data_IF_404061609351
#
_entry.id   IF_404061609351
#
_cell.length_a   1.000
_cell.length_b   1.000
_cell.length_c   1.000
_cell.angle_alpha   90.00
_cell.angle_beta   90.00
_cell.angle_gamma   90.00
#
_symmetry.space_group_name_H-M   'P 1'
#
loop_
_entity.id
_entity.type
_entity.pdbx_description
1 polymer ?
#
# COMPACT_ATOMS: atom_id res chain seq x y z
N UNK A 1 17.49 -12.14 -26.63
CA UNK A 1 16.78 -11.26 -25.69
C UNK A 1 14.98 -11.97 -25.68
N UNK A 2 15.45 -12.72 -24.12
CA UNK A 2 14.07 -13.23 -23.57
C UNK A 2 13.51 -12.09 -22.98
N UNK A 3 12.76 -11.44 -23.93
CA UNK A 3 11.27 -10.91 -22.91
C UNK A 3 10.63 -11.41 -22.14
N UNK A 4 11.09 -11.99 -20.98
CA UNK A 4 10.39 -12.96 -20.04
C UNK A 4 9.23 -12.36 -19.64
N UNK A 5 8.18 -13.11 -19.26
CA UNK A 5 6.68 -13.56 -18.71
C UNK A 5 7.34 -12.21 -17.57
N UNK A 6 8.18 -12.69 -17.02
CA UNK A 6 8.94 -12.09 -15.52
C UNK A 6 8.16 -10.30 -15.68
N UNK A 7 9.33 -9.69 -16.60
CA UNK A 7 8.86 -8.56 -16.55
C UNK A 7 7.30 -7.51 -17.45
N UNK A 8 6.75 -8.19 -18.12
CA UNK A 8 5.56 -8.29 -18.03
C UNK A 8 4.76 -8.27 -16.99
N UNK A 9 4.37 -9.30 -16.06
CA UNK A 9 3.63 -9.22 -14.94
C UNK A 9 3.85 -8.13 -13.91
N UNK A 10 5.55 -7.72 -13.47
CA UNK A 10 6.12 -6.37 -12.86
C UNK A 10 5.82 -4.93 -13.68
N UNK A 11 5.17 -4.97 -14.92
CA UNK A 11 5.02 -3.72 -15.40
C UNK A 11 3.39 -3.40 -15.48
N UNK A 12 2.42 -5.00 -15.43
CA UNK A 12 1.45 -5.23 -14.95
C UNK A 12 1.24 -4.33 -13.17
N UNK A 13 1.93 -5.13 -12.64
CA UNK A 13 1.60 -4.94 -11.31
C UNK A 13 1.74 -3.50 -10.95
N UNK A 14 2.77 -2.16 -11.58
CA UNK A 14 3.17 -1.24 -11.90
C UNK A 14 1.87 -0.13 -12.21
N UNK A 15 1.43 -0.77 -13.74
CA UNK A 15 0.18 -0.27 -13.82
C UNK A 15 -1.23 0.10 -13.08
N UNK A 16 -0.89 -0.84 -12.31
CA UNK A 16 -2.37 -0.87 -11.64
C UNK A 16 -2.38 0.34 -10.42
N UNK A 17 -0.88 0.30 -10.06
CA UNK A 17 -0.60 1.79 -8.83
C UNK A 17 -1.01 3.08 -9.44
N UNK A 18 -1.55 3.41 -10.65
CA UNK A 18 -2.08 4.45 -10.70
C UNK A 18 -3.55 4.67 -11.19
N UNK A 19 -4.65 5.57 -11.12
CA UNK A 19 -5.73 5.55 -11.01
C UNK A 19 -6.23 5.66 -12.68
N UNK A 20 -5.19 5.40 -13.37
CA UNK A 20 -5.79 5.25 -15.26
C UNK A 20 -5.79 3.50 -15.21
N UNK A 21 -5.78 2.99 -14.37
CA UNK A 21 -5.75 1.71 -14.27
C UNK A 21 -7.21 1.29 -14.04
N UNK A 22 -7.85 2.11 -13.40
CA UNK A 22 -9.20 2.51 -12.89
C UNK A 22 -10.11 3.36 -13.37
N UNK A 23 -9.77 3.67 -14.17
CA UNK A 23 -10.17 5.00 -15.04
C UNK A 23 -12.03 4.35 -15.98
N UNK A 24 -11.46 3.30 -16.03
CA UNK A 24 -12.83 2.36 -17.50
C UNK A 24 -13.24 1.58 -16.56
N UNK A 25 -12.87 1.29 -15.11
CA UNK A 25 -14.19 0.46 -14.67
C UNK A 25 -14.83 0.45 -14.05
N UNK A 26 -16.03 0.14 -14.43
CA UNK A 26 -17.52 -0.07 -13.33
C UNK A 26 -17.30 -0.87 -11.93
N UNK A 27 -16.24 -0.30 -11.05
CA UNK A 27 -16.41 -0.46 -10.05
C UNK A 27 -17.36 0.12 -9.01
N UNK A 28 -18.36 -1.14 -8.49
CA UNK A 28 -18.93 -1.16 -7.58
C UNK A 28 -18.51 0.12 -6.62
N UNK A 29 -19.50 1.02 -6.42
CA UNK A 29 -18.83 2.49 -5.13
C UNK A 29 -18.99 1.68 -3.41
N UNK A 30 -19.61 0.47 -2.89
CA UNK A 30 -19.41 -0.50 -2.15
C UNK A 30 -17.57 -0.96 -1.93
N UNK A 31 -17.49 -1.58 -2.83
CA UNK A 31 -15.73 -2.13 -2.98
C UNK A 31 -15.09 -1.03 -2.54
N UNK A 32 -15.74 0.12 -3.43
CA UNK A 32 -14.70 0.92 -3.29
C UNK A 32 -14.40 1.94 -1.86
N UNK A 33 -15.66 2.02 -1.09
CA UNK A 33 -15.80 1.97 -0.17
C UNK A 33 -15.45 0.97 1.23
N UNK A 34 -15.67 0.05 1.04
CA UNK A 34 -14.98 -1.14 1.83
C UNK A 34 -13.35 -0.66 1.78
N UNK A 35 -12.37 -0.91 0.43
CA UNK A 35 -11.31 -0.82 0.24
C UNK A 35 -10.73 0.56 1.01
N UNK A 36 -11.20 1.96 0.94
CA UNK A 36 -11.12 3.14 1.55
C UNK A 36 -11.25 3.09 2.73
N UNK A 37 -12.32 1.84 3.57
CA UNK A 37 -12.38 1.89 5.19
C UNK A 37 -11.90 1.08 6.03
N UNK A 38 -10.71 0.34 4.74
CA UNK A 38 -9.55 -0.45 5.48
C UNK A 38 -8.59 0.35 6.58
N UNK A 39 -8.10 0.00 7.86
CA UNK A 39 -7.70 0.51 8.89
C UNK A 39 -6.29 0.03 8.68
N UNK A 40 -5.12 0.85 8.59
CA UNK A 40 -3.94 0.25 9.14
C UNK A 40 -3.47 1.08 10.56
N UNK A 41 -2.64 0.05 11.10
CA UNK A 41 -2.17 0.83 12.18
C UNK A 41 -0.74 0.49 12.04
N UNK A 42 0.18 1.37 11.69
CA UNK A 42 1.80 1.62 11.98
C UNK A 42 2.52 1.29 12.97
N UNK A 43 3.09 0.54 13.17
CA UNK A 43 3.86 0.28 14.27
C UNK A 43 5.13 -0.40 14.34
N UNK A 44 5.95 0.42 15.32
CA UNK A 44 7.46 -0.05 15.05
C UNK A 44 7.90 -1.52 15.69
N UNK A 45 6.86 -1.96 16.88
CA UNK A 45 7.08 -3.25 17.79
C UNK A 45 6.68 -4.24 18.16
N UNK A 46 4.99 -4.02 17.68
CA UNK A 46 3.81 -4.67 17.77
C UNK A 46 3.73 -5.60 16.42
N UNK A 47 4.28 -6.60 16.27
CA UNK A 47 3.40 -7.80 15.44
C UNK A 47 1.82 -8.39 16.01
N UNK A 48 1.86 -8.33 16.93
CA UNK A 48 0.61 -8.98 17.68
C UNK A 48 -0.76 -7.93 17.56
N UNK A 49 -0.94 -8.07 16.46
CA UNK A 49 -2.55 -7.27 16.88
C UNK A 49 -3.11 -6.85 17.90
N UNK A 50 -3.39 -5.95 18.34
CA UNK A 50 -4.68 -6.22 19.66
C UNK A 50 -6.10 -5.66 18.89
N UNK A 51 -6.45 -5.13 18.16
CA UNK A 51 -7.40 -4.80 17.69
C UNK A 51 -7.93 -5.74 16.46
N UNK A 52 -8.97 -6.44 16.62
CA UNK A 52 -9.36 -7.19 15.45
C UNK A 52 -9.76 -6.12 13.82
N UNK A 53 -9.64 -6.70 12.67
CA UNK A 53 -10.17 -6.34 11.45
C UNK A 53 -10.00 -5.25 10.91
N UNK A 54 -7.80 -4.81 11.34
CA UNK A 54 -6.96 -4.30 11.24
C UNK A 54 -5.86 -4.95 10.88
N UNK A 55 -5.05 -4.30 9.44
CA UNK A 55 -3.67 -4.32 8.93
C UNK A 55 -2.70 -3.59 9.80
N UNK A 56 -1.75 -4.19 10.62
CA UNK A 56 -1.08 -3.77 11.35
C UNK A 56 0.51 -3.71 10.30
N UNK A 57 0.81 -2.42 10.36
CA UNK A 57 1.85 -2.69 9.44
C UNK A 57 3.31 -2.05 10.06
N UNK A 58 4.30 -3.02 9.64
CA UNK A 58 5.68 -2.49 9.83
C UNK A 58 6.04 -2.29 8.70
N UNK A 59 7.31 -1.09 8.46
CA UNK A 59 8.15 -0.77 7.75
C UNK A 59 9.23 -1.31 7.96
N UNK A 60 9.91 -2.08 7.12
CA UNK A 60 11.37 -1.88 6.56
C UNK A 60 12.61 -0.92 7.23
N UNK A 61 13.15 -0.08 8.52
CA UNK A 61 13.34 1.02 7.93
C UNK A 61 14.92 0.70 7.32
N UNK A 62 15.50 -0.46 7.02
CA UNK A 62 16.96 -0.87 6.35
C UNK A 62 16.33 -1.19 4.66
N UNK A 63 15.27 -0.78 4.60
CA UNK A 63 14.95 -1.38 3.00
C UNK A 63 15.80 -1.20 2.38
N UNK A 64 16.75 -1.79 1.15
CA UNK A 64 17.71 -1.21 0.45
C UNK A 64 17.10 -1.35 -1.06
N UNK A 65 15.42 -1.93 -1.29
CA UNK A 65 15.15 -2.40 -2.61
C UNK A 65 14.86 -1.15 -3.43
N UNK A 66 14.45 -1.47 -5.01
CA UNK A 66 14.09 -0.43 -5.96
C UNK A 66 12.69 -0.18 -5.56
N UNK A 67 12.09 1.25 -5.38
CA UNK A 67 11.05 1.65 -5.63
C UNK A 67 11.09 2.50 -6.53
N UNK A 68 9.64 1.98 -7.28
CA UNK A 68 8.91 3.15 -8.07
C UNK A 68 8.59 4.51 -7.65
N UNK A 69 8.77 5.68 -8.46
CA UNK A 69 8.25 7.13 -7.69
C UNK A 69 7.24 6.80 -6.66
N UNK A 70 6.07 6.35 -6.94
CA UNK A 70 4.78 6.27 -6.55
C UNK A 70 5.51 5.38 -4.91
N UNK A 71 6.01 4.39 -4.90
CA UNK A 71 6.18 3.47 -4.02
C UNK A 71 6.76 4.45 -3.00
N UNK A 72 8.37 4.83 -3.57
CA UNK A 72 9.29 5.69 -2.61
C UNK A 72 7.99 6.59 -1.64
N UNK A 73 7.63 7.27 -2.27
CA UNK A 73 6.30 8.33 -1.50
C UNK A 73 5.80 7.58 -0.84
N UNK A 74 5.46 6.59 -0.83
CA UNK A 74 4.17 5.75 0.20
C UNK A 74 5.42 5.46 1.23
N UNK A 75 6.02 4.90 0.92
CA UNK A 75 7.14 4.10 1.84
C UNK A 75 7.78 5.36 2.96
N UNK A 76 7.57 6.36 2.35
CA UNK A 76 8.85 7.40 2.85
C UNK A 76 7.47 8.51 4.14
N UNK A 77 6.26 8.20 3.68
CA UNK A 77 4.94 8.47 4.29
C UNK A 77 5.27 7.72 5.48
N UNK A 78 4.97 5.99 5.57
CA UNK A 78 4.75 5.19 6.35
C UNK A 78 6.10 5.10 7.27
N UNK A 79 7.07 4.92 6.78
CA UNK A 79 8.11 5.36 7.64
C UNK A 79 8.68 6.38 7.93
N UNK A 80 8.31 7.61 7.93
CA UNK A 80 8.01 8.97 8.80
C UNK A 80 6.77 8.48 10.32
N UNK A 81 5.64 7.98 9.81
CA UNK A 81 5.08 7.51 10.83
C UNK A 81 5.53 6.47 11.92
N UNK A 82 6.01 5.57 11.47
CA UNK A 82 6.49 4.79 11.85
C UNK A 82 7.29 5.24 13.11
N UNK A 83 8.65 5.99 12.73
CA UNK A 83 9.82 6.51 13.32
C UNK A 83 8.93 7.62 14.18
N UNK A 84 8.05 8.30 13.75
CA UNK A 84 7.29 9.75 14.89
C UNK A 84 6.29 9.26 15.79
N UNK A 85 6.09 8.44 16.14
CA UNK A 85 4.89 7.67 16.91
C UNK A 85 4.69 6.43 17.33
N UNK A 86 4.44 5.64 18.60
CA UNK A 86 4.65 4.36 18.69
C UNK A 86 3.43 3.26 18.11
N UNK A 87 1.66 4.21 17.96
CA UNK A 87 1.12 3.66 16.60
C UNK A 87 0.45 4.95 16.20
N UNK A 88 0.39 4.43 14.55
CA UNK A 88 -0.21 5.85 14.00
C UNK A 88 -1.21 4.88 13.06
N UNK A 89 -2.52 5.97 13.29
CA UNK A 89 -3.84 4.64 12.49
C UNK A 89 -4.06 5.76 11.69
N UNK A 90 -4.40 4.93 10.40
CA UNK A 90 -4.73 5.26 9.15
C UNK A 90 -5.72 4.45 8.70
N UNK A 91 -6.53 4.97 7.18
CA UNK A 91 -7.00 3.90 6.53
C UNK A 91 -6.14 4.23 4.85
N UNK A 92 -6.43 3.22 4.14
CA UNK A 92 -6.73 3.32 2.74
C UNK A 92 -7.22 4.78 2.03
N UNK A 93 -8.02 5.14 2.20
CA UNK A 93 -8.92 6.12 1.54
C UNK A 93 -8.11 6.97 2.06
N UNK A 94 -7.55 7.36 3.26
CA UNK A 94 -6.54 8.74 3.66
C UNK A 94 -5.43 8.98 2.82
N UNK A 95 -5.27 7.81 2.99
CA UNK A 95 -3.63 7.48 2.29
C UNK A 95 -3.36 7.97 1.11
N UNK A 96 -4.69 7.59 0.23
CA UNK A 96 -4.73 7.61 -0.93
C UNK A 96 -5.04 9.06 -1.30
N UNK A 97 -5.80 9.82 -0.82
CA UNK A 97 -5.86 11.44 -0.42
C UNK A 97 -4.52 11.96 -0.61
N UNK A 98 -3.92 11.67 0.53
CA UNK A 98 -2.40 11.93 1.23
C UNK A 98 -1.59 12.11 -0.13
N UNK A 99 -1.36 11.34 -1.05
CA UNK A 99 -1.07 10.27 -2.09
C UNK A 99 -1.15 11.17 -3.19
N UNK A 100 -2.43 11.72 -3.78
CA UNK A 100 -3.03 12.79 -4.56
C UNK A 100 -4.00 11.67 -5.73
N UNK A 101 -4.09 10.29 -4.81
CA UNK A 101 -4.70 9.48 -5.78
C UNK A 101 -6.14 9.30 -5.61
N UNK A 102 -7.08 9.48 -6.90
CA UNK A 102 -8.48 9.36 -7.21
C UNK A 102 -9.33 7.85 -6.32
N UNK A 103 -8.44 6.77 -6.60
CA UNK A 103 -9.03 5.50 -6.62
C UNK A 103 -7.99 5.32 -5.47
N UNK A 104 -8.81 4.29 -4.01
CA UNK A 104 -8.41 3.69 -2.98
C UNK A 104 -7.49 2.54 -2.90
N UNK A 105 -7.92 1.54 -4.87
CA UNK A 105 -7.69 0.71 -4.92
C UNK A 105 -6.20 0.82 -5.22
N UNK A 106 -5.37 1.97 -5.94
CA UNK A 106 -4.24 2.35 -6.57
C UNK A 106 -3.53 2.50 -5.25
N UNK A 107 -4.37 2.69 -4.02
CA UNK A 107 -3.20 2.85 -3.31
C UNK A 107 -2.64 1.62 -2.65
N UNK A 108 -4.05 0.85 -2.76
CA UNK A 108 -4.12 -0.57 -1.93
C UNK A 108 -3.37 -1.25 -2.66
N UNK A 109 -3.16 -1.13 -4.16
CA UNK A 109 -1.93 -1.81 -4.87
C UNK A 109 -0.69 -1.79 -4.50
N UNK A 110 0.03 -0.16 -4.58
CA UNK A 110 1.41 0.09 -3.66
C UNK A 110 1.29 -0.40 -2.53
N UNK A 111 0.05 -0.35 -1.57
CA UNK A 111 0.53 -1.25 -0.28
C UNK A 111 1.46 -2.88 -0.66
N UNK A 112 0.41 -3.33 -1.29
CA UNK A 112 0.66 -5.06 -1.90
C UNK A 112 1.87 -4.97 -2.36
N UNK A 113 2.20 -4.41 -3.43
CA UNK A 113 4.07 -4.02 -3.78
C UNK A 113 4.97 -4.11 -2.78
N UNK A 114 4.47 -2.81 -2.05
CA UNK A 114 5.32 -2.90 -1.03
C UNK A 114 5.58 -3.96 0.14
N UNK A 115 4.58 -4.06 0.04
CA UNK A 115 4.39 -5.90 0.64
C UNK A 115 5.48 -7.07 0.12
N UNK A 116 4.82 -7.03 -1.35
CA UNK A 116 5.68 -8.16 -2.16
C UNK A 116 7.47 -8.00 -2.31
N UNK A 117 7.73 -6.57 -2.23
CA UNK A 117 9.40 -6.73 -2.26
C UNK A 117 9.40 -6.42 -0.72
N UNK A 118 9.15 -6.78 0.11
CA UNK A 118 9.40 -7.14 1.68
C UNK A 118 10.12 -5.53 2.19
N UNK A 119 9.41 -4.41 2.06
CA UNK A 119 9.41 -3.42 2.33
C UNK A 119 8.41 -3.02 3.65
N UNK A 120 7.66 -3.44 3.13
CA UNK A 120 6.45 -3.41 4.81
C UNK A 120 6.24 -5.03 4.90
N UNK A 121 5.20 -5.51 5.94
CA UNK A 121 4.57 -6.28 6.65
C UNK A 121 3.56 -6.43 6.88
N UNK A 122 2.75 -6.89 7.43
CA UNK A 122 1.61 -7.12 8.00
C UNK A 122 0.18 -6.63 7.38
N UNK A 123 0.33 -6.24 6.02
CA UNK A 123 -0.82 -5.79 5.09
C UNK A 123 -1.64 -7.22 5.19
N UNK A 124 -2.92 -6.67 5.43
CA UNK A 124 -4.40 -7.76 5.35
C UNK A 124 -5.35 -6.79 4.61
N UNK A 125 -5.41 -7.51 2.78
CA UNK A 125 -6.50 -7.01 2.06
C UNK A 125 -7.17 -8.81 1.90
N UNK A 126 -8.06 -7.96 2.28
CA UNK A 126 -9.21 -9.39 1.92
C UNK A 126 -9.65 -9.39 0.16
#
# INVERSE_FOLDING_TARGET
MTYSRSNHLENMAIAYEHDDAYADLEIDQAVLDDIARTKLILSGDTQTGVLEDCSYISVDSQYQGHLSPGQQRLYDVLRSWQEGSVYTITTIGKLARMMGLEHPMACGKRLENLQSLGAISGLRMQ
#
